data_IF_304567160735
#
_entry.id   IF_304567160735
#
_cell.length_a   1.000
_cell.length_b   1.000
_cell.length_c   1.000
_cell.angle_alpha   90.00
_cell.angle_beta   90.00
_cell.angle_gamma   90.00
#
_symmetry.space_group_name_H-M   'P 1'
#
loop_
_entity.id
_entity.type
_entity.pdbx_description
1 polymer ?
#
# COMPACT_ATOMS: atom_id res chain seq x y z
N UNK A 1 15.48 12.28 0.21
CA UNK A 1 14.17 13.00 -0.17
C UNK A 1 13.51 13.89 0.87
N UNK A 2 12.93 14.92 0.14
CA UNK A 2 12.28 16.04 1.14
C UNK A 2 11.74 15.52 2.06
N UNK A 3 11.65 15.77 3.70
CA UNK A 3 10.35 15.12 4.49
C UNK A 3 10.13 16.53 4.88
N UNK A 4 8.72 16.42 4.47
CA UNK A 4 7.19 17.36 4.56
C UNK A 4 6.74 16.79 5.76
N UNK A 5 6.11 18.18 6.49
CA UNK A 5 4.93 17.52 7.37
C UNK A 5 4.08 18.98 7.43
N UNK A 6 2.87 18.45 6.59
CA UNK A 6 1.85 19.71 6.11
C UNK A 6 1.08 19.70 8.16
N UNK A 7 1.07 21.32 8.00
CA UNK A 7 -0.14 22.03 9.55
C UNK A 7 -0.97 22.37 8.58
N UNK A 8 -2.13 21.98 9.11
CA UNK A 8 -3.70 22.60 8.14
C UNK A 8 -3.31 24.15 8.99
N UNK A 9 -3.88 25.32 8.04
CA UNK A 9 -4.07 26.37 7.71
C UNK A 9 -5.13 26.83 8.86
N UNK A 10 -5.91 25.18 9.35
CA UNK A 10 -7.18 25.73 10.15
C UNK A 10 -6.59 25.57 11.73
N UNK A 11 -5.34 25.20 11.92
CA UNK A 11 -4.82 25.04 13.53
C UNK A 11 -5.19 26.79 13.91
N UNK A 12 -4.39 27.44 13.26
CA UNK A 12 -4.62 29.06 13.91
C UNK A 12 -6.46 29.20 14.23
N UNK A 13 -7.35 28.11 13.87
CA UNK A 13 -8.57 29.33 13.99
C UNK A 13 -9.51 27.55 14.98
N UNK A 14 -8.10 26.48 15.24
CA UNK A 14 -9.02 25.87 16.33
C UNK A 14 -9.20 26.42 17.63
N UNK A 15 -10.11 26.31 18.49
CA UNK A 15 -10.58 26.55 19.46
C UNK A 15 -9.55 26.02 21.02
N UNK A 16 -9.01 25.10 21.16
CA UNK A 16 -8.00 24.91 22.07
C UNK A 16 -7.06 25.79 21.45
N UNK A 17 -6.11 25.65 20.12
CA UNK A 17 -5.56 26.22 19.54
C UNK A 17 -5.19 28.11 19.98
N UNK A 18 -6.53 28.89 19.73
CA UNK A 18 -7.01 29.87 20.37
C UNK A 18 -6.64 30.24 21.81
N UNK A 19 -6.89 29.77 22.69
CA UNK A 19 -6.97 29.80 23.90
C UNK A 19 -5.32 29.31 24.71
N UNK A 20 -4.71 29.07 24.13
CA UNK A 20 -2.78 28.91 24.26
C UNK A 20 -2.43 30.20 24.64
N UNK A 21 -1.39 30.39 25.19
CA UNK A 21 -0.25 31.02 25.18
C UNK A 21 0.44 31.40 23.82
N UNK A 22 1.56 32.02 23.69
CA UNK A 22 2.26 32.17 22.60
C UNK A 22 3.05 31.57 22.11
N UNK A 23 3.47 30.82 23.82
CA UNK A 23 4.70 30.20 24.43
C UNK A 23 4.19 28.42 23.99
N UNK A 24 3.02 28.39 24.62
CA UNK A 24 2.52 26.87 24.15
C UNK A 24 2.28 26.92 22.32
N UNK A 25 1.53 27.85 21.90
CA UNK A 25 1.47 28.00 20.23
C UNK A 25 2.61 27.41 19.49
N UNK A 26 4.25 28.09 19.86
CA UNK A 26 4.62 27.38 19.35
C UNK A 26 5.27 26.09 19.94
N UNK A 27 5.40 26.01 21.35
CA UNK A 27 5.81 24.88 21.71
C UNK A 27 5.04 23.59 20.85
N UNK A 28 3.54 23.83 20.91
CA UNK A 28 3.24 22.53 20.18
C UNK A 28 3.24 22.19 19.06
N UNK A 29 3.16 23.88 17.90
CA UNK A 29 3.76 23.79 16.36
C UNK A 29 5.34 22.92 16.61
N UNK A 30 6.26 23.21 16.97
CA UNK A 30 7.59 22.51 17.73
C UNK A 30 7.40 21.20 17.43
N UNK A 31 6.56 20.68 18.32
CA UNK A 31 6.03 19.17 18.33
C UNK A 31 5.49 18.49 17.55
N UNK A 32 4.89 19.03 16.73
CA UNK A 32 4.44 18.45 14.96
C UNK A 32 5.28 18.97 14.07
N UNK A 33 6.12 19.83 13.94
CA UNK A 33 7.58 20.12 12.84
C UNK A 33 8.61 19.67 12.97
N UNK A 34 9.48 19.07 14.25
CA UNK A 34 10.55 19.05 14.27
C UNK A 34 11.33 18.18 13.38
N UNK A 35 12.79 18.13 13.47
CA UNK A 35 12.83 16.83 12.53
C UNK A 35 12.82 15.70 12.83
N UNK A 36 12.48 15.50 14.13
CA UNK A 36 12.28 13.61 14.49
C UNK A 36 10.96 13.46 14.28
N UNK A 37 10.08 14.11 13.87
CA UNK A 37 8.45 13.71 13.35
C UNK A 37 8.55 12.55 12.43
N UNK A 38 7.71 11.91 13.08
CA UNK A 38 7.23 10.44 12.45
C UNK A 38 6.19 10.05 12.02
N UNK A 39 6.07 9.72 10.51
CA UNK A 39 4.44 9.43 9.82
C UNK A 39 3.75 9.05 11.34
N UNK A 40 4.17 7.67 11.71
CA UNK A 40 3.37 7.13 13.21
C UNK A 40 2.73 8.55 13.92
N UNK A 41 3.37 9.68 14.40
CA UNK A 41 3.52 10.44 15.11
C UNK A 41 3.85 10.24 16.29
N UNK A 42 4.78 8.57 16.56
CA UNK A 42 5.62 8.06 17.86
C UNK A 42 6.86 8.26 17.16
N UNK A 43 7.64 9.18 18.42
CA UNK A 43 9.40 9.37 17.69
C UNK A 43 9.98 9.66 18.79
N UNK A 44 11.37 9.10 18.72
CA UNK A 44 12.26 9.82 20.07
C UNK A 44 12.78 11.57 19.67
N UNK A 45 12.06 11.86 21.07
CA UNK A 45 12.58 13.13 21.55
C UNK A 45 13.32 13.81 22.08
N UNK A 46 14.69 13.22 22.72
CA UNK A 46 15.15 13.55 24.12
C UNK A 46 15.12 15.07 24.73
N UNK A 47 15.16 15.37 25.60
CA UNK A 47 14.76 16.81 26.37
C UNK A 47 15.63 17.73 26.11
N UNK A 48 17.17 17.12 25.71
CA UNK A 48 18.31 17.65 24.96
C UNK A 48 18.20 18.25 23.83
N UNK A 49 17.50 17.59 22.74
CA UNK A 49 17.10 18.40 21.60
C UNK A 49 15.87 19.62 21.87
N UNK A 50 15.18 19.35 22.42
CA UNK A 50 13.79 20.14 22.72
C UNK A 50 14.42 21.48 23.24
N UNK A 51 15.47 20.95 24.03
CA UNK A 51 16.40 22.41 25.11
C UNK A 51 17.11 23.30 23.84
N UNK A 52 17.69 22.30 22.95
CA UNK A 52 18.61 22.85 22.11
C UNK A 52 18.10 23.73 20.89
N UNK A 53 16.68 23.39 20.45
CA UNK A 53 15.95 23.83 19.27
C UNK A 53 15.00 24.86 19.81
N UNK A 54 14.39 24.93 20.71
CA UNK A 54 13.46 25.98 21.41
C UNK A 54 14.56 26.94 22.35
N UNK A 55 15.34 26.90 22.41
CA UNK A 55 15.83 27.54 23.14
C UNK A 55 15.72 28.02 25.06
N UNK A 56 15.03 27.15 25.44
CA UNK A 56 14.45 26.60 26.69
C UNK A 56 14.85 25.53 27.36
N UNK A 57 15.54 25.87 29.14
CA UNK A 57 15.42 25.36 29.89
C UNK A 57 15.04 24.29 30.13
N UNK A 58 15.52 22.80 31.32
CA UNK A 58 14.85 21.81 31.28
C UNK A 58 13.65 21.80 32.31
N UNK A 59 13.34 22.73 32.97
CA UNK A 59 12.31 22.80 34.14
C UNK A 59 10.95 23.40 33.13
N UNK A 60 10.62 24.68 32.13
CA UNK A 60 10.42 25.06 31.13
C UNK A 60 9.74 24.11 30.38
N UNK A 61 11.17 22.90 29.51
CA UNK A 61 10.55 21.65 28.63
C UNK A 61 9.76 21.18 29.38
N UNK A 62 9.92 20.46 30.78
CA UNK A 62 9.11 19.45 31.17
C UNK A 62 7.92 20.05 31.83
N UNK A 63 7.76 21.78 32.33
CA UNK A 63 6.12 22.25 32.44
C UNK A 63 5.06 21.71 31.08
N UNK A 64 6.30 22.70 30.41
CA UNK A 64 5.42 21.84 28.50
C UNK A 64 4.68 20.72 28.73
N UNK A 65 5.75 20.31 28.33
CA UNK A 65 5.09 18.74 28.12
C UNK A 65 4.07 17.71 29.14
N UNK A 66 4.45 18.30 30.48
CA UNK A 66 3.36 18.05 31.33
C UNK A 66 2.20 18.75 31.14
N UNK A 67 1.88 19.68 30.50
CA UNK A 67 0.78 20.62 30.68
C UNK A 67 0.16 20.11 29.24
N UNK A 68 0.86 20.01 28.20
CA UNK A 68 0.26 19.65 27.02
C UNK A 68 -0.04 17.71 26.98
N UNK A 69 0.61 16.78 27.71
CA UNK A 69 0.14 15.82 28.52
C UNK A 69 -1.21 15.62 29.23
N UNK A 70 -1.76 16.80 30.22
CA UNK A 70 -2.84 17.20 30.98
C UNK A 70 -3.77 17.50 29.62
N UNK A 71 -3.71 18.24 28.67
CA UNK A 71 -4.41 18.68 27.83
C UNK A 71 -4.89 17.44 27.13
N UNK A 72 -4.04 16.21 26.86
CA UNK A 72 -4.35 15.17 25.95
C UNK A 72 -4.09 15.27 24.76
N UNK A 73 -3.02 16.15 24.48
CA UNK A 73 -2.18 16.05 23.16
C UNK A 73 -1.26 15.46 22.80
N UNK A 74 -0.33 14.91 24.06
CA UNK A 74 0.70 14.15 24.20
C UNK A 74 0.83 13.28 24.91
N UNK A 75 1.24 11.91 24.64
CA UNK A 75 2.16 11.37 25.27
C UNK A 75 3.74 11.31 25.85
N UNK A 76 4.47 11.69 26.85
CA UNK A 76 5.80 11.88 26.86
C UNK A 76 6.38 10.65 27.83
N UNK A 77 7.57 9.64 27.26
CA UNK A 77 7.74 8.92 27.98
C UNK A 77 9.29 9.25 28.21
N UNK A 78 9.19 9.24 29.73
CA UNK A 78 11.02 10.41 30.36
C UNK A 78 12.29 8.94 29.92
N UNK A 79 11.65 7.80 30.20
CA UNK A 79 12.71 6.27 30.10
C UNK A 79 12.95 6.32 28.53
N UNK A 80 11.78 5.94 28.23
CA UNK A 80 12.24 5.84 26.33
C UNK A 80 12.65 6.59 25.86
N UNK A 81 12.49 8.32 26.39
CA UNK A 81 12.58 9.72 25.33
C UNK A 81 11.51 9.45 24.25
N UNK A 82 10.55 9.08 24.19
CA UNK A 82 9.87 9.11 22.60
C UNK A 82 8.49 9.78 23.51
N UNK A 83 7.75 10.60 22.07
CA UNK A 83 6.46 11.36 22.73
C UNK A 83 6.18 10.93 21.50
N UNK A 84 4.76 10.62 21.78
CA UNK A 84 3.69 10.21 20.88
C UNK A 84 2.48 11.39 21.14
N UNK A 85 2.29 11.64 19.57
CA UNK A 85 0.99 13.03 19.35
C UNK A 85 -0.18 12.55 19.06
N UNK A 86 -0.85 12.68 20.04
CA UNK A 86 -2.51 12.22 20.42
C UNK A 86 -3.00 12.79 18.74
N UNK A 87 -3.94 11.77 18.68
CA UNK A 87 -4.83 12.23 17.51
C UNK A 87 -3.95 12.68 15.90
N UNK A 88 -2.75 12.64 16.04
CA UNK A 88 -1.92 12.61 15.02
C UNK A 88 -2.78 12.25 14.02
N UNK A 89 -2.87 10.39 13.36
CA UNK A 89 -3.77 10.29 12.44
C UNK A 89 -5.03 10.58 11.82
N UNK A 90 -5.65 11.81 12.60
CA UNK A 90 -6.51 12.44 12.28
C UNK A 90 -6.11 13.31 11.08
N UNK A 91 -5.45 14.51 11.49
CA UNK A 91 -4.52 15.46 10.49
C UNK A 91 -3.60 14.73 9.57
N UNK A 92 -2.71 13.65 9.91
CA UNK A 92 -1.88 12.73 8.92
C UNK A 92 -1.99 11.20 8.62
N UNK A 93 -3.60 11.11 7.95
CA UNK A 93 -4.28 10.03 7.66
C UNK A 93 -2.98 8.93 6.90
N UNK A 94 -3.34 7.50 7.21
CA UNK A 94 -2.17 6.92 6.22
C UNK A 94 -3.40 6.77 5.22
N UNK A 95 -2.62 7.11 3.54
CA UNK A 95 -3.65 7.46 2.58
C UNK A 95 -3.10 5.72 1.61
N UNK A 96 -1.72 5.90 1.92
CA UNK A 96 -1.71 4.69 0.90
C UNK A 96 -0.67 3.58 1.44
N UNK A 97 -0.43 2.31 0.70
CA UNK A 97 0.58 1.41 1.23
C UNK A 97 2.29 1.59 1.38
N UNK A 98 2.69 2.73 0.90
CA UNK A 98 3.84 3.52 1.04
C UNK A 98 3.90 4.31 2.36
N UNK A 99 2.80 4.92 2.88
CA UNK A 99 2.88 5.54 3.93
C UNK A 99 2.14 4.10 5.03
N UNK A 100 1.77 3.35 4.74
CA UNK A 100 1.93 2.20 6.33
C UNK A 100 2.98 1.84 5.98
N UNK A 101 3.80 1.12 4.96
CA UNK A 101 5.20 0.77 5.55
C UNK A 101 5.87 1.67 5.77
N UNK A 102 5.68 2.87 5.93
CA UNK A 102 6.98 3.87 6.56
C UNK A 102 6.20 3.92 8.15
N UNK A 103 5.26 3.80 8.02
CA UNK A 103 4.93 3.24 9.53
C UNK A 103 4.54 2.58 10.41
N UNK A 104 4.31 1.66 9.64
CA UNK A 104 5.05 0.04 9.56
C UNK A 104 6.35 0.11 10.86
N UNK A 105 7.32 0.37 9.25
CA UNK A 105 8.68 0.53 10.08
C UNK A 105 8.98 1.35 11.36
N UNK A 106 8.41 2.63 11.42
CA UNK A 106 8.49 3.43 12.85
C UNK A 106 7.86 2.74 13.72
N UNK A 107 6.64 1.80 13.63
CA UNK A 107 6.06 1.47 14.79
C UNK A 107 7.13 -0.03 15.53
N UNK A 108 7.59 -0.58 14.63
CA UNK A 108 8.49 -1.71 14.88
C UNK A 108 9.95 -0.77 15.89
N UNK A 109 9.98 0.13 15.52
CA UNK A 109 11.31 0.53 16.80
C UNK A 109 10.49 1.32 17.84
N UNK A 110 9.69 1.45 18.15
CA UNK A 110 9.17 1.78 18.95
C UNK A 110 9.15 0.90 20.43
N UNK A 111 9.61 1.37 21.61
CA UNK A 111 10.41 1.13 22.78
C UNK A 111 9.04 0.91 23.68
N UNK A 112 8.13 2.25 24.39
CA UNK A 112 7.23 2.32 25.10
C UNK A 112 5.73 1.20 24.30
N UNK A 113 5.68 0.25 24.90
CA UNK A 113 4.13 -0.60 24.71
C UNK A 113 3.00 -0.01 24.95
N UNK A 114 2.63 1.18 25.98
CA UNK A 114 1.73 1.67 25.91
C UNK A 114 1.11 2.42 24.71
N UNK A 115 2.54 3.38 23.87
CA UNK A 115 2.70 4.33 23.16
C UNK A 115 1.71 3.25 21.83
N UNK A 116 2.36 1.79 22.03
CA UNK A 116 1.64 0.93 20.53
C UNK A 116 0.09 0.51 21.18
N UNK A 117 -0.27 0.36 22.08
CA UNK A 117 -1.80 0.17 22.54
C UNK A 117 -2.28 1.61 22.35
N UNK A 118 -2.13 2.13 22.53
CA UNK A 118 -2.58 3.63 22.50
C UNK A 118 -2.89 3.87 20.71
N UNK A 119 -1.98 3.93 20.33
CA UNK A 119 -2.21 4.13 18.39
C UNK A 119 -2.34 2.98 18.12
N UNK A 120 -2.60 1.69 18.39
CA UNK A 120 -3.24 0.61 18.06
C UNK A 120 -5.04 0.94 18.23
N UNK A 121 -5.35 1.33 19.08
CA UNK A 121 -6.72 1.53 19.71
C UNK A 121 -7.10 2.87 18.59
N UNK A 122 -5.97 4.01 18.36
CA UNK A 122 -6.76 5.37 17.20
C UNK A 122 -6.82 4.20 15.90
N UNK A 123 -6.15 3.59 15.85
CA UNK A 123 -6.51 2.98 14.42
C UNK A 123 -7.89 2.22 13.97
N UNK A 124 -8.04 1.41 15.07
CA UNK A 124 -9.21 0.96 14.86
C UNK A 124 -10.12 1.71 15.03
N UNK A 125 -10.51 2.64 15.93
CA UNK A 125 -11.33 3.95 15.73
C UNK A 125 -11.13 4.49 14.47
N UNK A 126 -10.16 5.23 13.94
CA UNK A 126 -10.40 5.54 12.21
C UNK A 126 -10.58 4.48 11.20
N UNK A 127 -10.46 2.84 11.73
CA UNK A 127 -11.30 2.01 10.72
C UNK A 127 -12.66 2.18 10.83
N UNK A 128 -13.06 2.31 11.79
CA UNK A 128 -14.71 2.56 11.62
C UNK A 128 -15.33 3.50 11.53
N UNK A 129 -14.71 5.08 11.89
CA UNK A 129 -14.94 5.87 10.90
C UNK A 129 -14.75 6.34 10.18
N UNK A 130 -13.88 5.73 9.44
CA UNK A 130 -13.54 6.01 7.92
C UNK A 130 -13.30 4.79 6.81
N UNK A 131 -13.55 4.79 5.76
CA UNK A 131 -13.55 3.84 5.12
C UNK A 131 -11.80 3.19 4.36
N UNK A 132 -10.97 3.31 5.59
CA UNK A 132 -9.84 3.01 5.19
C UNK A 132 -9.21 2.26 6.32
N UNK A 133 -8.91 1.17 5.47
CA UNK A 133 -7.92 -0.55 5.85
C UNK A 133 -6.49 -0.11 6.34
N UNK A 134 -6.12 -0.70 7.38
CA UNK A 134 -4.56 -0.74 7.59
C UNK A 134 -4.04 -1.87 8.08
N UNK A 135 -4.11 -2.99 6.75
CA UNK A 135 -3.90 -4.28 7.33
C UNK A 135 -2.41 -4.96 7.82
N UNK A 136 -1.75 -3.94 7.61
CA UNK A 136 0.04 -4.63 7.44
C UNK A 136 -0.48 -4.26 9.04
N UNK A 137 -0.27 -3.37 9.33
CA UNK A 137 -0.56 -2.24 11.00
C UNK A 137 -0.90 -3.77 11.64
N UNK A 138 -2.07 -3.40 11.46
CA UNK A 138 -3.31 -4.27 12.18
C UNK A 138 -2.41 -5.83 12.50
N UNK A 139 -2.11 -6.74 11.59
CA UNK A 139 -1.84 -7.81 11.93
C UNK A 139 -0.53 -7.87 12.67
N UNK A 140 0.40 -6.78 12.24
CA UNK A 140 1.75 -6.75 13.31
C UNK A 140 1.22 -6.39 15.02
N UNK A 141 0.31 -5.68 14.97
CA UNK A 141 0.27 -5.15 16.39
C UNK A 141 -0.81 -6.20 16.98
N UNK A 142 -1.58 -7.03 16.26
CA UNK A 142 -2.55 -7.68 16.73
C UNK A 142 -1.94 -8.84 17.53
N UNK A 143 -0.55 -9.56 16.20
CA UNK A 143 0.36 -10.42 16.81
C UNK A 143 1.39 -10.18 18.25
N UNK A 144 1.84 -8.71 18.09
CA UNK A 144 2.83 -8.10 19.13
C UNK A 144 2.07 -7.57 20.21
N UNK A 145 1.23 -7.33 20.29
CA UNK A 145 0.27 -6.84 21.69
C UNK A 145 -0.66 -8.14 22.17
N UNK A 146 -0.82 -8.93 21.69
CA UNK A 146 -2.18 -10.79 22.02
C UNK A 146 -0.80 -11.03 23.40
N UNK A 147 -0.01 -10.84 23.69
CA UNK A 147 1.08 -11.31 25.15
C UNK A 147 0.46 -10.11 26.37
N UNK A 148 0.07 -8.61 25.85
CA UNK A 148 -0.43 -7.53 26.87
C UNK A 148 -2.16 -7.71 27.16
N UNK A 149 -2.34 -8.28 26.03
CA UNK A 149 -4.11 -8.20 25.76
C UNK A 149 -4.74 -9.48 26.90
N UNK A 150 -4.47 -9.72 27.78
CA UNK A 150 -4.92 -10.69 29.13
C UNK A 150 -6.12 -9.42 29.27
N UNK A 151 -7.11 -8.83 28.94
CA UNK A 151 -8.19 -7.68 29.36
C UNK A 151 -9.18 -7.33 28.04
N UNK A 152 -8.52 -7.03 27.27
CA UNK A 152 -9.45 -6.38 25.86
C UNK A 152 -10.36 -7.64 25.31
N UNK A 153 -11.73 -7.92 26.15
CA UNK A 153 -12.28 -8.79 25.06
C UNK A 153 -12.94 -7.29 23.89
N UNK A 154 -12.55 -8.10 23.37
CA UNK A 154 -12.82 -7.98 21.64
C UNK A 154 -14.68 -8.33 21.38
N UNK A 155 -15.61 -6.96 21.66
CA UNK A 155 -16.70 -7.34 20.99
C UNK A 155 -16.73 -8.05 19.72
N UNK A 156 -16.06 -8.11 18.90
CA UNK A 156 -16.10 -8.94 17.12
C UNK A 156 -15.71 -10.50 17.28
N UNK A 157 -15.13 -10.57 19.21
CA UNK A 157 -14.86 -12.14 18.89
C UNK A 157 -16.13 -12.80 19.23
N UNK A 158 -17.06 -11.85 19.94
CA UNK A 158 -18.45 -12.72 20.22
C UNK A 158 -19.25 -12.83 18.46
N UNK A 159 -19.31 -11.78 17.92
CA UNK A 159 -20.03 -11.92 16.45
C UNK A 159 -19.45 -13.11 15.55
N UNK A 160 -17.67 -13.21 15.75
CA UNK A 160 -17.44 -14.13 14.79
C UNK A 160 -17.76 -15.79 15.49
N UNK A 161 -17.87 -15.89 16.93
CA UNK A 161 -17.92 -17.18 16.99
C UNK A 161 -19.68 -17.26 17.01
N UNK A 162 -20.50 -16.28 16.93
CA UNK A 162 -21.84 -17.14 16.17
C UNK A 162 -22.18 -17.24 14.81
N UNK A 163 -20.68 -16.24 14.41
CA UNK A 163 -20.95 -17.20 13.14
C UNK A 163 -19.81 -18.10 12.42
N UNK A 164 -19.80 -18.50 13.68
CA UNK A 164 -18.50 -20.27 13.13
C UNK A 164 -19.74 -21.22 13.68
N UNK A 165 -20.12 -20.69 15.01
CA UNK A 165 -21.51 -21.63 14.94
C UNK A 165 -22.51 -21.83 14.54
N UNK A 166 -23.17 -21.17 13.63
CA UNK A 166 -23.89 -20.92 12.55
C UNK A 166 -23.59 -21.88 11.35
N UNK A 167 -22.30 -21.46 11.15
CA UNK A 167 -21.45 -22.50 10.26
C UNK A 167 -21.71 -23.97 10.47
N UNK A 168 -20.83 -24.04 11.50
CA UNK A 168 -20.81 -25.47 12.19
C UNK A 168 -22.29 -26.61 11.94
N UNK A 169 -23.36 -25.95 12.07
CA UNK A 169 -24.40 -26.30 12.47
C UNK A 169 -25.29 -26.89 11.17
N UNK A 170 -24.79 -26.42 9.80
CA UNK A 170 -24.92 -26.53 8.52
C UNK A 170 -24.03 -27.11 7.52
N UNK A 171 -22.89 -27.79 8.33
CA UNK A 171 -21.73 -28.88 7.93
C UNK A 171 -22.47 -30.36 8.10
N UNK A 172 -23.14 -30.83 8.83
CA UNK A 172 -23.31 -31.75 9.52
C UNK A 172 -24.90 -32.99 8.36
N UNK A 173 -24.72 -32.15 7.07
CA UNK A 173 -25.18 -32.73 6.36
C UNK A 173 -24.96 -33.12 4.80
N UNK A 174 -23.87 -33.46 4.61
CA UNK A 174 -24.11 -34.43 3.19
C UNK A 174 -22.29 -35.17 3.48
N UNK A 175 -21.87 -36.29 3.33
CA UNK A 175 -20.91 -36.81 3.28
C UNK A 175 -21.00 -37.73 1.61
N UNK A 176 -19.77 -37.93 1.33
CA UNK A 176 -18.96 -38.26 -0.07
C UNK A 176 -18.88 -37.11 -0.96
N UNK A 177 -17.84 -36.83 -1.27
CA UNK A 177 -16.42 -37.38 -1.68
C UNK A 177 -15.51 -36.34 -2.14
N UNK A 178 -14.14 -36.84 -1.94
CA UNK A 178 -12.90 -36.14 -1.49
C UNK A 178 -12.42 -35.91 -2.92
N UNK A 179 -12.96 -34.07 -3.45
CA UNK A 179 -12.20 -33.93 -4.35
C UNK A 179 -11.50 -32.37 -3.78
N UNK A 180 -10.09 -32.00 -4.11
CA UNK A 180 -9.36 -31.01 -3.51
C UNK A 180 -9.62 -30.10 -4.57
N UNK A 181 -10.58 -28.77 -3.76
CA UNK A 181 -11.18 -27.79 -4.01
C UNK A 181 -9.83 -26.91 -4.54
N UNK A 182 -9.50 -26.40 -5.09
CA UNK A 182 -8.22 -25.62 -5.74
C UNK A 182 -9.21 -24.10 -5.54
N UNK A 183 -9.11 -23.86 -4.45
CA UNK A 183 -9.38 -22.07 -4.20
C UNK A 183 -8.73 -20.82 -5.23
N UNK A 184 -9.70 -20.08 -5.82
CA UNK A 184 -9.16 -19.20 -7.17
C UNK A 184 -8.38 -18.05 -6.33
N UNK A 185 -9.27 -17.44 -4.66
CA UNK A 185 -8.78 -16.45 -4.17
C UNK A 185 -7.20 -16.66 -3.73
N UNK A 186 -6.65 -18.14 -3.18
CA UNK A 186 -5.40 -18.38 -3.29
C UNK A 186 -4.81 -18.00 -4.19
N UNK A 187 -5.03 -18.76 -5.29
CA UNK A 187 -4.56 -18.93 -6.69
C UNK A 187 -3.94 -17.26 -6.86
N UNK A 188 -4.96 -16.41 -6.52
CA UNK A 188 -4.75 -15.26 -6.82
C UNK A 188 -3.65 -14.20 -6.01
N UNK A 189 -3.90 -14.65 -4.80
CA UNK A 189 -3.27 -13.64 -4.02
C UNK A 189 -1.39 -14.30 -3.90
N UNK A 190 -1.54 -15.65 -4.73
CA UNK A 190 -0.17 -16.02 -4.93
C UNK A 190 1.00 -16.15 -6.29
N UNK A 191 -0.21 -15.29 -7.07
CA UNK A 191 0.55 -15.32 -8.33
C UNK A 191 0.27 -13.38 -8.94
N UNK A 192 -0.97 -13.05 -8.61
CA UNK A 192 -0.71 -11.48 -9.11
C UNK A 192 -0.93 -10.26 -7.78
N UNK A 193 -0.79 -10.88 -6.42
CA UNK A 193 -0.52 -9.70 -5.72
C UNK A 193 -1.79 -9.77 -4.91
N UNK A 194 -1.87 -8.64 -3.92
CA UNK A 194 -2.88 -8.18 -2.79
C UNK A 194 -3.89 -8.15 -3.49
N UNK A 195 -5.36 -9.22 -2.74
CA UNK A 195 -7.03 -9.21 -3.26
C UNK A 195 -7.44 -7.85 -2.78
N UNK A 196 -8.07 -7.23 -3.49
CA UNK A 196 -8.72 -6.48 -2.65
C UNK A 196 -10.15 -6.86 -2.74
N UNK A 197 -11.13 -6.10 -1.21
CA UNK A 197 -12.52 -7.03 -1.84
C UNK A 197 -12.99 -6.80 -3.33
N UNK A 198 -13.26 -5.66 -3.61
CA UNK A 198 -13.58 -5.57 -5.02
C UNK A 198 -13.19 -6.25 -5.71
N UNK A 199 -11.97 -7.12 -5.72
CA UNK A 199 -10.97 -7.98 -6.43
C UNK A 199 -11.99 -9.77 -6.02
N UNK A 200 -11.88 -9.84 -5.04
CA UNK A 200 -12.44 -11.22 -4.53
C UNK A 200 -14.13 -11.27 -4.86
N UNK A 201 -14.92 -9.95 -5.02
CA UNK A 201 -16.36 -10.11 -5.00
C UNK A 201 -16.19 -10.21 -6.61
N UNK A 202 -15.29 -10.28 -7.16
CA UNK A 202 -15.75 -10.04 -8.66
C UNK A 202 -14.77 -11.71 -8.96
N UNK A 203 -14.12 -11.96 -8.28
CA UNK A 203 -13.89 -13.70 -8.15
C UNK A 203 -14.69 -14.47 -8.00
N UNK A 204 -16.18 -14.50 -6.73
CA UNK A 204 -16.72 -15.05 -6.23
C UNK A 204 -17.89 -14.97 -6.95
N UNK A 205 -18.25 -13.50 -8.05
CA UNK A 205 -18.58 -13.65 -9.39
C UNK A 205 -19.00 -14.23 -10.41
N UNK A 206 -17.37 -14.62 -10.20
CA UNK A 206 -17.39 -15.34 -11.49
C UNK A 206 -17.25 -16.81 -11.56
N UNK A 207 -16.94 -17.06 -10.02
CA UNK A 207 -17.41 -18.37 -9.67
C UNK A 207 -18.30 -19.22 -9.56
N UNK A 208 -19.64 -18.40 -9.86
CA UNK A 208 -21.32 -18.31 -9.40
C UNK A 208 -21.68 -18.68 -11.13
N UNK A 209 -21.24 -17.80 -12.00
CA UNK A 209 -21.18 -17.83 -13.15
C UNK A 209 -20.81 -18.97 -13.85
N UNK A 210 -19.97 -19.18 -13.99
CA UNK A 210 -18.50 -20.37 -14.26
C UNK A 210 -18.66 -21.38 -13.30
N UNK A 211 -17.52 -21.49 -13.01
CA UNK A 211 -16.81 -22.27 -11.68
C UNK A 211 -14.91 -21.93 -11.43
N UNK A 212 -14.95 -22.33 -10.65
CA UNK A 212 -13.40 -22.17 -9.77
C UNK A 212 -12.29 -23.13 -11.07
N UNK A 213 -12.42 -23.63 -11.43
CA UNK A 213 -11.47 -24.14 -12.28
C UNK A 213 -11.22 -23.50 -13.79
N UNK A 214 -12.32 -22.59 -14.04
CA UNK A 214 -12.55 -21.59 -15.39
C UNK A 214 -11.50 -20.65 -15.23
N UNK A 215 -11.80 -20.12 -13.97
CA UNK A 215 -11.21 -18.71 -13.29
C UNK A 215 -9.96 -19.14 -12.94
N UNK A 216 -9.40 -19.98 -12.58
CA UNK A 216 -8.36 -20.36 -12.23
C UNK A 216 -7.21 -20.55 -13.52
N UNK A 217 -8.10 -20.98 -14.58
CA UNK A 217 -7.70 -20.96 -15.98
C UNK A 217 -7.33 -19.76 -16.35
N UNK A 218 -7.91 -19.03 -16.42
CA UNK A 218 -8.06 -17.57 -16.90
C UNK A 218 -6.80 -16.81 -16.34
N UNK A 219 -6.45 -16.92 -15.26
CA UNK A 219 -5.94 -16.62 -14.16
C UNK A 219 -4.51 -17.23 -14.93
N UNK A 220 -3.92 -18.46 -14.92
CA UNK A 220 -3.26 -18.91 -15.77
C UNK A 220 -2.20 -18.22 -17.05
N UNK A 221 -3.32 -17.98 -17.99
CA UNK A 221 -3.50 -17.47 -19.30
C UNK A 221 -2.94 -16.04 -19.26
N UNK A 222 -3.27 -15.12 -18.62
CA UNK A 222 -2.89 -14.30 -18.36
C UNK A 222 -1.26 -13.49 -17.18
N UNK A 223 -1.26 -15.29 -16.48
CA UNK A 223 0.23 -15.42 -16.54
C UNK A 223 1.47 -15.64 -17.68
N UNK A 224 1.05 -16.33 -18.32
CA UNK A 224 1.71 -16.80 -19.80
C UNK A 224 1.67 -16.07 -20.43
N UNK A 225 1.15 -14.81 -20.21
CA UNK A 225 0.95 -13.24 -20.96
C UNK A 225 1.75 -12.08 -20.48
N UNK A 226 2.30 -12.74 -19.33
CA UNK A 226 2.93 -11.89 -18.45
C UNK A 226 2.04 -10.69 -17.88
N UNK A 227 0.89 -10.86 -18.55
CA UNK A 227 0.17 -9.71 -17.79
C UNK A 227 -0.59 -10.35 -16.69
N UNK A 228 -0.13 -9.17 -15.54
CA UNK A 228 -0.48 -9.75 -14.08
C UNK A 228 -1.89 -9.01 -13.72
N UNK A 229 -2.82 -8.65 -14.81
CA UNK A 229 -3.83 -7.80 -14.84
C UNK A 229 -5.59 -8.07 -14.50
N UNK A 230 -6.18 -7.80 -13.83
CA UNK A 230 -7.57 -8.73 -13.17
C UNK A 230 -8.55 -8.10 -14.56
N UNK A 231 -8.17 -7.02 -15.28
CA UNK A 231 -9.26 -6.26 -15.97
C UNK A 231 -8.91 -7.22 -17.67
N UNK A 232 -7.79 -7.96 -17.75
CA UNK A 232 -6.83 -8.89 -18.99
C UNK A 232 -8.23 -10.47 -18.25
N UNK A 233 -8.03 -11.10 -17.36
CA UNK A 233 -8.53 -11.80 -16.62
C UNK A 233 -10.50 -11.84 -16.62
N UNK A 234 -10.54 -10.82 -16.75
CA UNK A 234 -12.22 -10.50 -16.70
C UNK A 234 -13.01 -10.62 -18.53
N UNK A 235 -11.66 -10.22 -19.34
CA UNK A 235 -11.92 -9.82 -20.59
C UNK A 235 -12.42 -11.47 -21.23
N UNK A 236 -11.20 -12.45 -20.29
CA UNK A 236 -11.35 -13.88 -20.81
C UNK A 236 -12.17 -14.89 -20.53
N UNK A 237 -12.86 -13.93 -19.06
CA UNK A 237 -14.21 -15.27 -18.30
C UNK A 237 -15.12 -14.33 -19.13
N UNK A 238 -15.33 -13.20 -19.55
CA UNK A 238 -16.31 -12.44 -19.84
C UNK A 238 -16.71 -13.50 -21.92
N UNK A 239 -15.37 -13.75 -22.19
CA UNK A 239 -15.71 -14.39 -23.53
C UNK A 239 -16.39 -15.79 -23.88
N UNK A 240 -15.53 -16.36 -22.52
CA UNK A 240 -15.68 -17.66 -21.91
C UNK A 240 -17.73 -17.90 -21.84
N UNK A 241 -17.43 -16.70 -20.42
CA UNK A 241 -19.16 -16.41 -20.61
C UNK A 241 -20.11 -16.67 -21.60
N UNK A 242 -20.01 -15.69 -22.47
CA UNK A 242 -20.53 -15.45 -24.07
C UNK A 242 -20.56 -16.67 -24.26
N UNK A 243 -19.75 -17.29 -24.64
CA UNK A 243 -19.65 -18.51 -25.45
C UNK A 243 -20.32 -19.82 -24.55
N UNK A 244 -21.00 -19.65 -23.64
CA UNK A 244 -21.26 -20.47 -23.08
C UNK A 244 -20.83 -21.62 -22.20
N UNK A 245 -19.08 -21.40 -22.12
CA UNK A 245 -18.32 -22.58 -21.89
C UNK A 245 -18.41 -22.98 -20.41
N UNK A 246 -18.48 -24.08 -20.11
CA UNK A 246 -18.68 -24.51 -18.73
C UNK A 246 -17.60 -25.31 -17.60
N UNK A 247 -16.64 -25.95 -19.12
CA UNK A 247 -15.30 -26.54 -18.73
C UNK A 247 -14.50 -26.60 -19.05
N UNK A 248 -13.24 -26.96 -18.23
CA UNK A 248 -11.90 -26.58 -18.90
C UNK A 248 -11.58 -26.96 -20.33
N UNK A 249 -12.40 -28.56 -20.08
CA UNK A 249 -12.07 -28.88 -21.80
C UNK A 249 -13.17 -28.13 -23.02
N UNK A 250 -13.92 -27.48 -22.61
CA UNK A 250 -14.91 -26.48 -23.41
C UNK A 250 -13.42 -25.67 -24.34
N UNK A 251 -12.96 -25.14 -23.25
CA UNK A 251 -12.33 -23.82 -23.34
C UNK A 251 -11.16 -24.24 -24.20
N UNK A 252 -10.25 -25.75 -23.82
CA UNK A 252 -8.83 -26.23 -24.60
C UNK A 252 -9.51 -26.67 -26.20
N UNK A 253 -11.13 -26.99 -26.13
CA UNK A 253 -10.81 -27.05 -27.30
C UNK A 253 -11.03 -26.12 -28.83
N UNK A 254 -11.71 -24.80 -27.67
CA UNK A 254 -11.62 -23.76 -28.43
C UNK A 254 -10.68 -23.18 -28.40
N UNK A 255 -9.66 -23.40 -28.01
CA UNK A 255 -8.13 -22.69 -28.47
C UNK A 255 -7.58 -23.42 -28.92
N UNK A 256 -8.46 -24.95 -29.29
CA UNK A 256 -7.52 -25.47 -29.78
C UNK A 256 -7.77 -25.19 -31.81
N UNK A 257 -9.13 -25.09 -31.84
CA UNK A 257 -9.93 -24.69 -32.62
C UNK A 257 -9.43 -23.03 -33.62
N UNK A 258 -9.32 -22.39 -32.40
CA UNK A 258 -8.95 -21.03 -32.65
C UNK A 258 -7.30 -20.92 -33.01
N UNK A 259 -6.47 -22.05 -32.86
CA UNK A 259 -4.83 -22.05 -33.03
C UNK A 259 -4.97 -22.58 -34.81
N UNK A 260 -6.21 -23.84 -34.62
CA UNK A 260 -5.96 -24.44 -36.14
C UNK A 260 -6.79 -23.49 -37.31
N UNK A 261 -7.71 -22.58 -37.07
CA UNK A 261 -8.34 -20.86 -37.62
C UNK A 261 -7.02 -19.94 -37.90
N UNK A 262 -6.07 -19.97 -36.82
CA UNK A 262 -5.17 -19.07 -37.20
C UNK A 262 -4.40 -19.91 -38.28
N UNK A 263 -3.67 -20.81 -38.07
CA UNK A 263 -3.02 -21.72 -38.76
C UNK A 263 -3.67 -21.91 -40.60
N UNK A 264 -4.06 -22.07 -40.53
CA UNK A 264 -5.30 -22.04 -41.43
C UNK A 264 -5.72 -20.72 -42.11
N UNK A 265 -6.01 -19.74 -42.00
CA UNK A 265 -5.70 -18.38 -42.31
C UNK A 265 -4.40 -17.70 -42.57
N UNK A 266 -3.27 -18.40 -41.37
CA UNK A 266 -1.86 -17.85 -42.11
C UNK A 266 -1.61 -18.16 -43.41
N UNK A 267 -2.32 -20.14 -43.41
CA UNK A 267 -2.01 -20.20 -44.44
C UNK A 267 -2.33 -19.67 -45.97
N UNK A 268 -3.79 -18.94 -45.68
CA UNK A 268 -4.25 -18.24 -47.15
C UNK A 268 -3.75 -16.80 -46.84
N UNK A 269 -3.17 -16.13 -45.92
CA UNK A 269 -2.48 -14.77 -46.49
C UNK A 269 -1.23 -14.59 -46.76
N UNK A 270 -0.66 -15.69 -47.31
CA UNK A 270 0.92 -15.86 -47.45
C UNK A 270 0.82 -15.34 -49.27
N UNK A 271 -0.50 -15.35 -49.83
CA UNK A 271 -0.50 -14.62 -51.30
C UNK A 271 -1.29 -12.91 -51.10
N UNK A 272 -0.74 -12.10 -50.32
CA UNK A 272 -0.76 -11.04 -50.26
C UNK A 272 0.73 -9.86 -50.72
N UNK A 273 0.90 -9.67 -51.79
CA UNK A 273 2.32 -8.50 -51.85
C UNK A 273 2.08 -7.40 -50.41
N UNK A 274 2.94 -7.75 -49.84
CA UNK A 274 3.12 -6.69 -48.90
C UNK A 274 3.69 -5.33 -49.81
N UNK A 275 1.93 -4.27 -49.18
CA UNK A 275 2.64 -2.87 -49.19
C UNK A 275 2.83 -2.30 -48.52
N UNK A 276 4.37 -1.80 -48.22
CA UNK A 276 5.52 -1.20 -47.72
C UNK A 276 4.60 -0.18 -47.62
N UNK A 277 4.22 0.14 -46.40
CA UNK A 277 4.11 1.62 -45.89
C UNK A 277 5.06 1.97 -45.31
N UNK A 278 5.91 2.73 -46.14
CA UNK A 278 6.61 3.76 -45.95
C UNK A 278 6.37 4.69 -44.23
N UNK A 279 8.17 4.68 -43.49
CA UNK A 279 8.20 5.41 -42.19
C UNK A 279 7.54 6.58 -42.41
N UNK A 280 6.87 6.70 -41.51
CA UNK A 280 6.51 8.61 -41.85
C UNK A 280 7.64 9.66 -41.37
N UNK A 281 7.25 10.93 -42.22
CA UNK A 281 8.51 12.14 -42.03
C UNK A 281 8.79 12.22 -40.73
N UNK A 282 7.89 12.21 -39.74
CA UNK A 282 8.24 12.14 -38.46
C UNK A 282 8.85 11.32 -37.25
N UNK A 283 8.58 10.00 -37.74
CA UNK A 283 9.41 9.30 -37.18
C UNK A 283 11.00 9.01 -37.79
N UNK A 284 11.39 9.12 -39.10
CA UNK A 284 12.43 9.41 -39.91
C UNK A 284 13.70 10.63 -39.16
N UNK A 285 12.69 11.84 -38.79
CA UNK A 285 13.12 12.41 -38.27
C UNK A 285 13.61 12.10 -36.73
N UNK A 286 12.56 11.26 -35.96
CA UNK A 286 12.96 11.26 -34.58
C UNK A 286 14.61 10.61 -34.78
N UNK A 287 14.49 9.24 -35.51
CA UNK A 287 15.34 8.30 -35.86
C UNK A 287 16.58 8.63 -35.77
N UNK A 288 16.35 10.30 -36.94
CA UNK A 288 18.16 10.62 -37.46
C UNK A 288 18.55 11.56 -36.45
N UNK A 289 17.44 12.04 -35.59
CA UNK A 289 18.10 12.89 -34.49
C UNK A 289 18.64 11.91 -33.21
N UNK A 290 18.29 11.20 -32.84
CA UNK A 290 18.57 9.86 -31.88
C UNK A 290 19.82 9.41 -32.45
N UNK A 291 20.06 9.12 -33.76
CA UNK A 291 21.06 8.48 -34.30
C UNK A 291 22.59 9.80 -33.80
N UNK A 292 21.96 10.93 -34.82
CA UNK A 292 22.85 12.84 -34.04
C UNK A 292 23.27 12.50 -32.76
N UNK A 293 22.17 12.34 -31.81
CA UNK A 293 22.69 12.06 -30.34
C UNK A 293 23.58 11.52 -29.65
N UNK A 294 24.09 10.10 -30.25
CA UNK A 294 24.29 9.04 -30.07
C UNK A 294 25.84 9.18 -31.04
N UNK A 295 25.88 9.81 -31.58
CA UNK A 295 27.32 10.30 -31.98
C UNK A 295 27.97 11.15 -31.75
N UNK A 296 27.34 12.16 -31.06
CA UNK A 296 28.01 13.49 -29.98
C UNK A 296 27.79 12.95 -28.79
N UNK A 297 27.58 11.99 -28.26
CA UNK A 297 27.82 11.92 -26.98
C UNK A 297 29.67 12.11 -26.90
N UNK A 298 30.18 12.68 -25.51
CA UNK A 298 31.44 13.25 -25.59
C UNK A 298 32.04 12.03 -25.38
N UNK A 299 33.29 11.79 -25.90
CA UNK A 299 34.48 10.57 -25.48
C UNK A 299 34.81 10.83 -23.94
N UNK A 300 35.15 9.73 -23.50
CA UNK A 300 35.73 9.77 -22.12
C UNK A 300 37.26 10.78 -21.99
N UNK A 301 38.15 10.90 -23.08
CA UNK A 301 38.82 11.72 -23.32
C UNK A 301 38.78 13.40 -23.48
N UNK A 302 37.28 13.69 -24.08
CA UNK A 302 36.63 14.67 -24.29
C UNK A 302 36.20 15.32 -23.20
N UNK A 303 35.79 14.94 -22.57
CA UNK A 303 35.22 14.74 -20.81
C UNK A 303 36.67 14.92 -20.07
N UNK A 304 37.74 14.00 -20.01
CA UNK A 304 38.81 14.83 -19.31
C UNK A 304 39.00 15.89 -19.65
N UNK A 305 39.33 16.52 -21.08
CA UNK A 305 39.59 17.83 -21.30
C UNK A 305 39.16 18.59 -20.67
N UNK A 306 37.83 18.89 -21.08
CA UNK A 306 36.41 19.72 -20.96
C UNK A 306 36.62 19.55 -18.65
N UNK A 307 36.81 18.40 -18.29
CA UNK A 307 37.23 18.84 -16.86
C UNK A 307 38.08 19.45 -16.46
N UNK A 308 39.00 19.17 -17.48
CA UNK A 308 40.44 20.05 -17.23
C UNK A 308 40.58 21.65 -17.53
N UNK A 309 39.72 22.26 -18.31
CA UNK A 309 39.15 23.37 -18.93
C UNK A 309 38.56 23.96 -18.25
N UNK A 310 37.72 23.56 -17.69
CA UNK A 310 36.60 24.12 -16.17
C UNK A 310 36.95 23.20 -15.21
N UNK A 311 38.02 24.19 -14.45
CA UNK A 311 38.83 24.11 -13.46
C UNK A 311 37.82 23.77 -11.86
N UNK A 312 37.11 22.64 -12.13
CA UNK A 312 36.05 22.24 -10.82
C UNK A 312 36.41 20.75 -11.03
N UNK A 313 37.41 20.31 -9.04
CA UNK A 313 37.63 19.53 -8.77
C UNK A 313 39.37 20.04 -8.89
N UNK A 314 39.41 20.99 -8.66
CA UNK A 314 41.04 21.41 -7.84
C UNK A 314 40.94 22.39 -6.44
N UNK A 315 40.19 21.77 -5.52
CA UNK A 315 40.75 21.80 -3.93
C UNK A 315 40.01 21.30 -3.47
#
# INVERSE_FOLDING_TARGET
MAVYRPVHVSFWQDSFVLDLTPEEKYFYLYLMTNSKTSQSGIYELPLRIIETDTGYNRETVMKLLERFAEYGKINYNQKTKELFLINWLKFNPIKNVNIEKCVLKEIQSVKDQDFLVDFYETCLQLEREQDFKIPRIKEYLSVRLEGLIRGFQDPSKEEEKEKEEEKEQQQERAGAEEVIEVNPISFYEQNFGFITPFIADGIYAWIDDLNAELVIKAMEIALEKNTRNMSYVNTILRDWHLKGFKTVTDVEAADKAFRAQRLTKSQQQTKAPYQQKGLSETTKNVIQQQQAWEQNIPTEEELAVLNQQNAWLAK
#
